data_IF_348771601843
#
_entry.id   IF_348771601843
#
_cell.length_a   1.000
_cell.length_b   1.000
_cell.length_c   1.000
_cell.angle_alpha   90.00
_cell.angle_beta   90.00
_cell.angle_gamma   90.00
#
_symmetry.space_group_name_H-M   'P 1'
#
loop_
_entity.id
_entity.type
_entity.pdbx_description
1 polymer ?
#
# COMPACT_ATOMS: atom_id res chain seq x y z
N UNK A 1 -13.56 -13.80 2.76
CA UNK A 1 -12.60 -13.51 4.20
C UNK A 1 -11.99 -14.72 4.47
N UNK A 2 -12.41 -16.03 4.53
CA UNK A 2 -12.05 -17.54 4.67
C UNK A 2 -10.86 -17.52 3.69
N UNK A 3 -11.43 -17.65 2.71
CA UNK A 3 -10.51 -17.74 1.26
C UNK A 3 -8.84 -16.96 1.42
N UNK A 4 -9.08 -15.81 1.89
CA UNK A 4 -8.00 -14.56 1.62
C UNK A 4 -6.99 -15.04 3.07
N UNK A 5 -7.79 -15.66 4.10
CA UNK A 5 -6.82 -15.85 5.49
C UNK A 5 -5.84 -17.26 4.98
N UNK A 6 -7.10 -18.07 4.86
CA UNK A 6 -5.95 -19.59 4.29
C UNK A 6 -4.71 -19.45 2.92
N UNK A 7 -5.48 -18.47 1.93
CA UNK A 7 -4.07 -17.86 0.88
C UNK A 7 -2.85 -17.44 1.54
N UNK A 8 -3.26 -16.63 2.65
CA UNK A 8 -2.05 -15.98 3.21
C UNK A 8 -1.47 -16.78 4.56
N UNK A 9 -2.22 -17.88 5.17
CA UNK A 9 -1.34 -19.18 5.44
C UNK A 9 -0.89 -19.76 4.97
N UNK A 10 -0.92 -20.16 3.68
CA UNK A 10 -0.46 -21.21 3.00
C UNK A 10 0.69 -20.22 2.08
N UNK A 11 1.03 -19.14 2.11
CA UNK A 11 2.02 -18.25 1.79
C UNK A 11 3.39 -18.22 2.95
N UNK A 12 2.00 -17.86 4.03
CA UNK A 12 3.37 -17.81 5.23
C UNK A 12 4.15 -19.09 5.67
N UNK A 13 3.56 -20.42 5.49
CA UNK A 13 4.27 -21.70 5.81
C UNK A 13 5.27 -21.71 4.31
N UNK A 14 4.98 -20.96 3.34
CA UNK A 14 6.18 -21.03 2.37
C UNK A 14 7.24 -20.37 2.57
N UNK A 15 7.14 -19.28 3.35
CA UNK A 15 8.33 -18.41 4.00
C UNK A 15 8.14 -17.03 3.08
N UNK A 16 7.73 -16.69 2.47
CA UNK A 16 8.19 -15.83 1.81
C UNK A 16 7.05 -14.62 1.72
N UNK A 17 7.58 -13.58 2.69
CA UNK A 17 6.85 -12.73 3.38
C UNK A 17 6.66 -11.41 1.85
N UNK A 18 7.60 -11.55 1.10
CA UNK A 18 7.97 -10.47 -0.49
C UNK A 18 6.10 -10.80 -1.50
N UNK A 19 6.49 -11.81 -1.41
CA UNK A 19 5.76 -12.68 -2.53
C UNK A 19 4.30 -12.84 -1.96
N UNK A 20 4.33 -12.82 -0.33
CA UNK A 20 2.81 -12.59 0.56
C UNK A 20 1.95 -10.87 0.17
N UNK A 21 3.33 -10.07 0.26
CA UNK A 21 2.79 -8.61 0.20
C UNK A 21 2.12 -8.43 -1.41
N UNK A 22 3.13 -8.74 -2.08
CA UNK A 22 2.65 -8.61 -3.66
C UNK A 22 1.41 -9.20 -4.21
N UNK A 23 1.06 -10.17 -3.56
CA UNK A 23 -0.54 -10.73 -3.48
C UNK A 23 -1.46 -10.19 -2.65
N UNK A 24 -1.04 -9.33 -1.94
CA UNK A 24 -1.67 -8.54 -1.28
C UNK A 24 -2.08 -7.63 -1.98
N UNK A 25 -1.27 -6.89 -2.56
CA UNK A 25 -1.03 -5.40 -3.00
C UNK A 25 -2.19 -5.56 -4.47
N UNK A 26 -2.34 -7.00 -5.02
CA UNK A 26 -2.83 -7.07 -6.27
C UNK A 26 -4.05 -7.46 -6.03
N UNK A 27 -4.14 -8.34 -4.77
CA UNK A 27 -5.78 -7.85 -4.56
C UNK A 27 -6.45 -6.87 -4.16
N UNK A 28 -6.00 -5.96 -3.48
CA UNK A 28 -5.94 -4.36 -3.45
C UNK A 28 -6.28 -3.83 -4.50
N UNK A 29 -5.78 -4.01 -5.59
CA UNK A 29 -6.01 -3.14 -6.79
C UNK A 29 -7.17 -3.71 -7.31
N UNK A 30 -7.36 -5.40 -6.95
CA UNK A 30 -8.24 -5.93 -7.67
C UNK A 30 -9.77 -5.27 -7.38
N UNK A 31 -9.54 -5.09 -5.93
CA UNK A 31 -10.94 -4.23 -5.43
C UNK A 31 -11.16 -3.10 -5.60
N UNK A 32 -9.81 -1.98 -5.74
CA UNK A 32 -10.30 -0.59 -6.22
C UNK A 32 -10.80 -0.81 -7.54
N UNK A 33 -10.36 -1.50 -8.55
CA UNK A 33 -10.87 -1.43 -10.07
C UNK A 33 -12.37 -1.77 -9.76
N UNK A 34 -12.90 -2.54 -8.83
CA UNK A 34 -14.42 -3.63 -8.86
C UNK A 34 -15.26 -2.02 -7.59
N UNK A 35 -14.86 -0.65 -7.47
CA UNK A 35 -15.23 -0.20 -6.85
C UNK A 35 -15.35 -0.44 -5.23
N UNK A 36 -14.59 -1.13 -4.46
CA UNK A 36 -14.93 -1.85 -3.37
C UNK A 36 -13.59 -0.99 -2.80
N UNK A 37 -13.25 0.35 -2.13
CA UNK A 37 -11.97 0.70 -2.25
C UNK A 37 -11.94 0.58 -0.69
N UNK A 38 -12.77 0.43 0.18
CA UNK A 38 -13.06 0.37 1.76
C UNK A 38 -12.47 -1.28 2.24
N UNK A 39 -12.47 -2.40 0.98
CA UNK A 39 -12.05 -3.78 1.37
C UNK A 39 -10.54 -3.40 0.48
N UNK A 40 -10.53 -2.72 -0.11
CA UNK A 40 -8.84 -2.72 -0.56
C UNK A 40 -7.77 -1.94 0.32
N UNK A 41 -8.73 -0.44 0.91
CA UNK A 41 -8.08 0.23 2.37
C UNK A 41 -7.60 -1.15 3.48
N UNK A 42 -8.56 -2.05 3.79
CA UNK A 42 -8.25 -2.83 4.93
C UNK A 42 -6.99 -3.88 4.24
N UNK A 43 -7.08 -4.21 2.59
CA UNK A 43 -6.03 -5.61 2.04
C UNK A 43 -4.86 -4.64 2.23
N UNK A 44 -4.82 -3.47 1.90
CA UNK A 44 -3.22 -2.91 1.86
C UNK A 44 -3.39 -2.45 3.06
N UNK A 45 -4.07 -2.20 4.65
CA UNK A 45 -3.21 -2.08 6.04
C UNK A 45 -2.64 -3.42 6.28
N UNK A 46 -3.68 -4.45 6.08
CA UNK A 46 -2.74 -5.98 6.68
C UNK A 46 -1.42 -5.82 6.07
N UNK A 47 -1.30 -5.36 4.61
CA UNK A 47 0.31 -6.14 3.65
C UNK A 47 1.43 -5.06 4.31
N UNK A 48 0.82 -4.18 5.10
CA UNK A 48 1.75 -3.22 5.14
C UNK A 48 2.05 -3.70 6.76
N UNK A 49 1.23 -4.32 7.39
CA UNK A 49 1.55 -4.97 8.80
C UNK A 49 2.97 -5.58 8.54
N UNK A 50 2.86 -6.39 7.57
CA UNK A 50 2.88 -7.61 7.45
C UNK A 50 4.96 -6.88 6.77
N UNK A 51 4.56 -6.00 5.63
CA UNK A 51 5.83 -5.49 5.23
C UNK A 51 6.65 -4.91 6.22
N UNK A 52 5.90 -3.99 7.34
CA UNK A 52 6.89 -3.05 8.56
C UNK A 52 7.40 -4.26 9.31
N UNK A 53 6.89 -5.46 9.17
CA UNK A 53 7.24 -6.61 10.29
C UNK A 53 8.44 -7.38 9.60
N UNK A 54 8.31 -7.65 8.48
CA UNK A 54 9.89 -7.42 7.58
C UNK A 54 10.66 -6.79 7.13
N UNK A 55 10.55 -5.97 7.34
CA UNK A 55 11.78 -4.65 6.86
C UNK A 55 11.65 -4.64 5.15
N UNK A 56 10.62 -4.55 4.88
CA UNK A 56 10.08 -4.38 3.01
C UNK A 56 9.57 -3.35 2.81
N UNK A 57 11.32 -2.30 2.97
CA UNK A 57 10.90 -0.77 3.00
C UNK A 57 10.28 -0.66 1.31
N UNK A 58 10.76 -1.22 0.12
CA UNK A 58 10.35 -0.82 -1.29
C UNK A 58 8.25 -1.16 -0.67
N UNK A 59 8.40 -2.11 -0.41
CA UNK A 59 6.78 -2.72 -0.56
C UNK A 59 6.22 -1.76 0.29
N UNK A 60 6.83 -1.36 1.14
CA UNK A 60 6.10 -0.16 2.25
C UNK A 60 5.55 1.42 1.68
N UNK A 61 6.94 1.23 1.17
CA UNK A 61 6.72 2.68 0.45
C UNK A 61 5.52 2.81 -0.72
N UNK A 62 5.18 1.30 -1.12
CA UNK A 62 3.91 1.08 -2.46
C UNK A 62 2.90 1.15 -1.45
N UNK A 63 2.74 0.61 -0.45
CA UNK A 63 1.68 0.50 0.15
C UNK A 63 1.23 1.84 0.74
N UNK A 64 2.33 2.46 1.14
CA UNK A 64 1.72 3.98 1.58
C UNK A 64 1.06 5.03 0.42
N UNK A 65 1.81 4.96 -0.50
CA UNK A 65 1.13 5.30 -1.80
C UNK A 65 -0.21 4.92 -2.46
N UNK A 66 0.05 3.76 -2.03
CA UNK A 66 -1.81 2.76 -2.37
C UNK A 66 -2.87 3.21 -1.32
N UNK A 67 -2.19 3.27 -0.15
CA UNK A 67 -3.12 3.83 0.94
C UNK A 67 -3.67 5.45 1.17
N UNK A 68 -2.69 5.85 0.86
CA UNK A 68 -3.04 7.61 0.20
C UNK A 68 -3.94 7.59 -0.90
N UNK A 69 -3.54 6.74 -1.90
CA UNK A 69 -4.69 6.58 -2.86
C UNK A 69 -6.30 6.32 -2.26
N UNK A 70 -6.23 5.62 -2.15
CA UNK A 70 -7.96 4.88 -1.79
C UNK A 70 -8.53 5.36 -0.09
N UNK A 71 -7.39 6.41 1.11
CA UNK A 71 -8.11 6.61 1.88
C UNK A 71 -9.08 7.65 1.97
N UNK A 72 -10.23 7.42 2.18
CA UNK A 72 -11.35 8.58 1.98
C UNK A 72 -11.38 9.80 2.48
N UNK A 73 -10.52 10.03 3.89
CA UNK A 73 -9.92 11.40 4.12
C UNK A 73 -9.02 11.61 3.80
N UNK A 74 -8.88 13.31 3.53
CA UNK A 74 -7.91 13.39 3.10
C UNK A 74 -6.52 13.85 4.38
N UNK A 75 -6.77 14.34 5.10
CA UNK A 75 -5.88 14.61 6.20
C UNK A 75 -4.87 13.22 5.91
N UNK A 76 -5.52 11.92 6.08
CA UNK A 76 -5.43 10.41 6.18
C UNK A 76 -4.37 10.40 4.63
N UNK A 77 -4.59 10.69 3.71
CA UNK A 77 -4.53 10.77 2.74
C UNK A 77 -3.03 11.05 2.48
N UNK A 78 -2.75 12.46 3.14
CA UNK A 78 -1.56 13.91 3.28
C UNK A 78 -0.53 12.77 4.14
N UNK A 79 -1.08 12.15 5.00
CA UNK A 79 -0.07 11.79 5.98
C UNK A 79 0.36 10.44 5.26
N UNK A 80 -0.37 9.76 4.73
CA UNK A 80 0.23 8.33 3.86
C UNK A 80 0.96 9.05 3.08
N UNK A 81 1.00 9.55 2.47
CA UNK A 81 1.54 10.63 0.62
C UNK A 81 3.19 10.74 1.52
N UNK A 82 2.90 11.17 2.68
CA UNK A 82 4.31 11.92 3.07
C UNK A 82 4.88 10.80 3.68
N UNK A 83 4.51 10.02 4.16
CA UNK A 83 5.37 8.76 5.08
C UNK A 83 5.70 8.01 3.57
N UNK A 84 5.58 8.08 2.03
CA UNK A 84 5.25 6.98 1.54
C UNK A 84 6.75 8.02 0.93
N UNK A 85 6.55 9.26 0.92
CA UNK A 85 7.61 10.15 0.32
C UNK A 85 8.83 9.89 0.92
N UNK A 86 8.75 10.01 2.22
CA UNK A 86 10.13 9.71 3.18
C UNK A 86 10.61 8.35 2.71
N UNK A 87 9.82 7.46 3.17
CA UNK A 87 10.61 6.24 2.48
C UNK A 87 11.27 5.68 1.31
N UNK A 88 10.58 7.07 0.11
CA UNK A 88 11.27 6.49 -1.06
C UNK A 88 12.33 7.40 -1.63
N UNK A 89 12.68 8.66 -0.69
CA UNK A 89 13.48 9.35 -0.67
C UNK A 89 14.83 8.58 0.08
N UNK A 90 14.83 7.78 1.16
CA UNK A 90 15.83 7.34 1.73
C UNK A 90 16.57 6.60 0.95
N UNK A 91 15.21 5.41 0.22
CA UNK A 91 15.68 4.73 -1.02
C UNK A 91 16.22 5.26 -2.03
N UNK A 92 16.15 6.58 -1.99
CA UNK A 92 16.73 6.73 -3.43
C UNK A 92 15.62 6.77 -4.79
N UNK A 93 14.33 6.41 -4.75
CA UNK A 93 13.61 6.08 -5.50
C UNK A 93 12.91 6.97 -6.08
N UNK A 94 13.45 7.74 -7.09
CA UNK A 94 13.06 8.93 -7.71
C UNK A 94 11.99 9.19 -8.47
N UNK A 95 11.68 7.51 -9.27
CA UNK A 95 10.44 7.82 -10.05
C UNK A 95 9.57 7.71 -9.05
N UNK A 96 9.40 6.71 -8.20
CA UNK A 96 8.44 6.72 -6.97
C UNK A 96 7.85 7.63 -6.38
N UNK A 97 9.15 8.46 -5.97
CA UNK A 97 9.02 9.87 -5.57
C UNK A 97 8.60 10.97 -6.26
N UNK A 98 8.34 10.98 -7.89
CA UNK A 98 7.66 11.51 -8.32
C UNK A 98 6.13 11.38 -8.36
N UNK A 99 5.91 9.76 -8.39
CA UNK A 99 4.25 9.47 -8.54
C UNK A 99 3.88 9.98 -7.34
N UNK A 100 4.49 9.99 -6.48
CA UNK A 100 4.15 10.29 -5.18
C UNK A 100 3.67 11.92 -4.91
N UNK A 101 4.68 12.74 -5.11
CA UNK A 101 4.32 13.61 -5.46
C UNK A 101 3.58 14.47 -6.23
N UNK A 102 2.94 13.88 -7.00
CA UNK A 102 1.78 13.94 -8.34
C UNK A 102 0.39 13.56 -7.50
N UNK A 103 0.50 12.61 -6.84
CA UNK A 103 -0.35 12.26 -5.95
C UNK A 103 -0.94 13.54 -4.44
N UNK A 104 0.20 13.81 -3.81
CA UNK A 104 -0.06 14.92 -3.45
C UNK A 104 -0.41 16.06 -3.72
N UNK A 105 0.36 16.60 -5.18
CA UNK A 105 -0.44 18.31 -5.76
C UNK A 105 -1.81 17.66 -5.98
N UNK A 106 -2.70 16.35 -6.52
CA UNK A 106 -3.51 16.23 -6.52
C UNK A 106 -4.55 16.17 -5.50
N UNK A 107 -3.83 15.68 -4.26
CA UNK A 107 -4.99 15.86 -3.10
C UNK A 107 -5.24 17.22 -2.19
N UNK A 108 -4.01 18.19 -2.95
CA UNK A 108 -4.01 19.86 -2.30
C UNK A 108 -5.00 20.22 -3.51
N UNK A 109 -4.64 19.98 -4.58
CA UNK A 109 -5.42 20.63 -5.14
C UNK A 109 -7.06 20.03 -5.69
N UNK A 110 -7.70 18.84 -4.45
CA UNK A 110 -8.92 18.45 -4.13
C UNK A 110 -9.59 17.88 -5.50
N UNK A 111 -8.55 17.02 -6.17
CA UNK A 111 -8.98 16.31 -7.18
C UNK A 111 -8.70 14.46 -6.61
#
# INVERSE_FOLDING_TARGET
MHHYTESLNIMSDVGDPVSMVELMILLGEVLEDSGRSEEALERYREALIIAEANDLRMQIGELLSKLGGVAPDRQRRMEYLQRALAVFRELGARTRMREVQSQVHSAIMGR
#
